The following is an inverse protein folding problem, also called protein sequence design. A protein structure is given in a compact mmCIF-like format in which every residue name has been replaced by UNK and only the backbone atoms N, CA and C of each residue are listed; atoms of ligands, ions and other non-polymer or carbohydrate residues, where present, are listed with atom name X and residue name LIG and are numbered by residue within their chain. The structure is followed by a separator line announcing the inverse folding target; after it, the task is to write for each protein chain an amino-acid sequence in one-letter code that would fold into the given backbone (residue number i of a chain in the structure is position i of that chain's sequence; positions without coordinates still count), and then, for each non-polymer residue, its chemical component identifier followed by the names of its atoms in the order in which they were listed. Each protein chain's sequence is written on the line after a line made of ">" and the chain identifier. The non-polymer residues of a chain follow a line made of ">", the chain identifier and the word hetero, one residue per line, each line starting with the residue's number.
data_IF_543333365120
#
_entry.id   IF_543333365120
#
_cell.length_a   1.000
_cell.length_b   1.000
_cell.length_c   1.000
_cell.angle_alpha   90.00
_cell.angle_beta   90.00
_cell.angle_gamma   90.00
#
_symmetry.space_group_name_H-M   'P 1'
#
loop_
_entity.id
_entity.type
_entity.pdbx_description
1 polymer ?
#
# COMPACT_ATOMS: atom_id res chain seq x y z
N UNK A 1 -12.03 40.44 7.48
CA UNK A 1 -11.91 38.81 7.92
C UNK A 1 -11.30 38.34 6.67
N UNK A 2 -10.43 38.02 6.84
CA UNK A 2 -9.34 37.32 5.56
C UNK A 2 -9.92 35.60 5.77
N UNK A 3 -10.09 35.04 4.49
CA UNK A 3 -10.56 33.20 4.90
C UNK A 3 -9.52 32.56 5.25
N UNK A 4 -9.71 31.59 6.04
CA UNK A 4 -8.32 30.34 5.99
C UNK A 4 -8.04 29.83 4.72
N UNK A 5 -6.47 29.60 4.56
CA UNK A 5 -6.11 28.78 3.55
C UNK A 5 -6.62 27.23 3.22
N UNK A 6 -7.40 26.68 4.49
CA UNK A 6 -8.00 25.29 3.74
C UNK A 6 -8.97 25.47 2.50
N UNK A 7 -9.81 26.78 2.63
CA UNK A 7 -10.75 27.18 1.48
C UNK A 7 -10.30 27.36 -0.30
N UNK A 8 -8.82 27.27 0.17
CA UNK A 8 -8.07 27.80 -1.44
C UNK A 8 -7.76 26.13 -2.23
N UNK A 9 -7.20 25.33 -1.18
CA UNK A 9 -6.69 24.10 -1.89
C UNK A 9 -8.27 23.25 -2.52
N UNK A 10 -9.47 23.47 -2.16
CA UNK A 10 -10.53 22.88 -3.04
C UNK A 10 -10.92 22.90 -4.17
N UNK A 11 -10.65 24.85 -4.52
CA UNK A 11 -11.13 25.73 -5.64
C UNK A 11 -10.35 25.46 -6.75
N UNK A 12 -9.46 24.73 -6.77
CA UNK A 12 -7.97 24.62 -8.23
C UNK A 12 -8.13 23.58 -8.86
N UNK A 13 -9.26 22.82 -8.95
CA UNK A 13 -9.83 21.36 -9.48
C UNK A 13 -10.67 21.56 -10.73
N UNK A 14 -11.02 22.76 -10.37
CA UNK A 14 -12.48 23.15 -11.23
C UNK A 14 -12.29 23.78 -12.76
N UNK A 15 -11.06 24.06 -13.36
CA UNK A 15 -10.89 25.33 -14.42
C UNK A 15 -10.06 23.94 -15.90
N UNK A 16 -10.07 23.06 -15.80
CA UNK A 16 -9.02 22.30 -16.87
C UNK A 16 -10.11 21.05 -17.68
N UNK A 17 -11.34 21.39 -17.12
CA UNK A 17 -12.35 20.32 -17.71
C UNK A 17 -13.19 20.81 -19.06
N UNK A 18 -12.67 21.73 -19.08
CA UNK A 18 -13.90 22.60 -20.49
C UNK A 18 -13.39 22.68 -21.85
N UNK A 19 -11.71 21.45 -22.50
CA UNK A 19 -11.53 21.39 -23.75
C UNK A 19 -12.02 19.95 -23.85
N UNK A 20 -13.26 20.10 -24.56
CA UNK A 20 -13.82 18.35 -25.09
C UNK A 20 -12.95 18.21 -26.62
N UNK A 21 -11.76 17.98 -26.34
CA UNK A 21 -10.76 17.34 -27.25
C UNK A 21 -11.82 16.12 -27.61
N UNK A 22 -12.26 15.68 -28.80
CA UNK A 22 -12.13 14.39 -28.76
C UNK A 22 -11.32 13.47 -28.95
N UNK A 23 -11.13 12.56 -27.47
CA UNK A 23 -10.10 11.49 -27.64
C UNK A 23 -10.90 10.16 -27.76
N UNK A 24 -10.50 9.33 -28.64
CA UNK A 24 -11.34 8.44 -29.07
C UNK A 24 -11.00 7.10 -28.08
N UNK A 25 -11.70 6.51 -27.19
CA UNK A 25 -11.76 5.87 -26.03
C UNK A 25 -10.93 5.30 -26.01
N UNK A 26 -9.40 5.23 -25.39
CA UNK A 26 -8.71 4.18 -25.08
C UNK A 26 -8.60 3.78 -24.10
N UNK A 27 -9.87 3.80 -22.93
CA UNK A 27 -10.63 3.36 -21.69
C UNK A 27 -11.35 2.12 -22.06
N UNK A 28 -11.29 0.80 -21.57
CA UNK A 28 -12.22 -0.05 -21.61
C UNK A 28 -13.40 0.45 -21.15
N UNK A 29 -14.43 0.23 -21.75
CA UNK A 29 -16.01 0.30 -21.56
C UNK A 29 -16.57 -0.68 -20.56
N UNK A 30 -17.37 -0.08 -19.63
CA UNK A 30 -17.34 -0.41 -18.52
C UNK A 30 -19.08 -0.14 -17.96
N UNK A 31 -19.55 -0.51 -17.35
CA UNK A 31 -20.93 -0.17 -16.84
C UNK A 31 -20.82 0.28 -15.32
N UNK A 32 -21.38 1.38 -14.93
CA UNK A 32 -21.17 1.71 -13.33
C UNK A 32 -22.83 1.44 -12.72
N UNK A 33 -22.61 0.59 -11.90
CA UNK A 33 -23.88 0.71 -11.07
C UNK A 33 -24.14 0.86 -9.63
N UNK A 34 -24.50 2.70 -9.57
CA UNK A 34 -24.01 3.17 -7.62
C UNK A 34 -25.25 2.24 -7.20
N UNK A 35 -25.16 1.51 -5.87
CA UNK A 35 -26.43 1.47 -4.74
C UNK A 35 -25.81 2.12 -3.52
N UNK A 36 -26.84 3.05 -3.87
CA UNK A 36 -27.08 3.73 -2.45
C UNK A 36 -26.22 5.29 -2.40
N UNK A 37 -26.02 5.92 -1.45
CA UNK A 37 -25.91 7.24 -1.59
C UNK A 37 -23.96 6.85 -1.66
N UNK A 38 -23.10 7.81 -2.58
CA UNK A 38 -22.20 8.03 -2.57
C UNK A 38 -21.15 9.35 -1.75
N UNK A 39 -19.85 8.78 -1.04
CA UNK A 39 -19.41 9.85 -0.71
C UNK A 39 -19.17 10.57 -1.78
N UNK A 40 -19.06 12.29 -1.20
CA UNK A 40 -18.55 13.35 -1.79
C UNK A 40 -17.55 12.93 -2.44
N UNK A 41 -16.92 13.80 -3.65
CA UNK A 41 -15.36 13.77 -4.16
C UNK A 41 -15.00 13.02 -5.26
N UNK A 42 -14.01 12.26 -5.70
CA UNK A 42 -13.21 11.68 -6.75
C UNK A 42 -12.61 10.28 -6.22
N UNK A 43 -12.93 9.54 -7.41
CA UNK A 43 -12.50 8.12 -7.08
C UNK A 43 -11.43 7.73 -7.40
N UNK A 44 -10.14 7.88 -6.88
CA UNK A 44 -8.89 7.21 -7.89
C UNK A 44 -8.64 5.80 -7.41
N UNK A 45 -8.65 5.26 -8.94
CA UNK A 45 -8.70 3.60 -9.05
C UNK A 45 -7.11 3.73 -9.69
N UNK A 46 -6.90 2.34 -9.23
CA UNK A 46 -5.43 1.38 -9.95
C UNK A 46 -6.06 0.43 -10.25
N UNK A 47 -7.16 0.01 -11.00
CA UNK A 47 -7.54 -1.77 -11.29
C UNK A 47 -6.21 -2.54 -11.37
N UNK A 48 -5.98 -3.45 -10.78
CA UNK A 48 -5.03 -4.66 -10.52
C UNK A 48 -6.05 -5.75 -11.53
N UNK A 49 -4.92 -6.25 -12.60
CA UNK A 49 -5.51 -7.45 -13.06
C UNK A 49 -4.49 -8.95 -12.37
N UNK A 50 -5.91 -9.55 -11.78
CA UNK A 50 -5.19 -11.45 -11.48
C UNK A 50 -5.69 -11.94 -12.34
N UNK A 51 -4.39 -13.05 -12.71
CA UNK A 51 -4.51 -14.01 -13.95
C UNK A 51 -3.81 -13.93 -14.62
N UNK A 52 -4.07 -14.11 -16.23
CA UNK A 52 -3.80 -14.63 -17.41
C UNK A 52 -4.02 -13.42 -18.19
N UNK A 53 -3.47 -12.43 -19.45
CA UNK A 53 -4.02 -11.19 -20.20
C UNK A 53 -3.76 -11.31 -21.45
N UNK A 54 -5.05 -12.45 -22.11
CA UNK A 54 -4.99 -12.71 -23.44
C UNK A 54 -5.55 -11.55 -24.54
N UNK A 55 -5.92 -10.66 -23.71
CA UNK A 55 -6.61 -9.23 -24.58
C UNK A 55 -5.22 -8.29 -24.50
N UNK A 56 -4.57 -8.46 -24.03
CA UNK A 56 -3.05 -7.54 -23.76
C UNK A 56 -3.68 -6.29 -23.17
N UNK A 57 -4.52 -6.15 -22.22
CA UNK A 57 -5.02 -4.52 -22.01
C UNK A 57 -4.20 -4.24 -20.59
N UNK A 58 -3.67 -3.18 -20.90
CA UNK A 58 -2.71 -2.28 -20.11
C UNK A 58 -3.49 -1.82 -18.44
N UNK A 59 -2.45 -1.75 -17.75
CA UNK A 59 -2.72 -0.90 -16.70
C UNK A 59 -3.27 0.51 -16.53
N UNK A 60 -3.96 0.93 -15.79
CA UNK A 60 -4.62 2.14 -16.17
C UNK A 60 -4.69 2.67 -14.56
N UNK A 61 -4.68 3.94 -14.49
CA UNK A 61 -4.53 4.98 -13.49
C UNK A 61 -6.14 5.85 -13.93
N UNK A 62 -7.35 5.96 -12.50
CA UNK A 62 -8.63 6.43 -13.01
C UNK A 62 -8.80 7.53 -12.42
N UNK A 63 -9.31 8.98 -12.51
CA UNK A 63 -9.91 9.58 -11.33
C UNK A 63 -11.50 8.98 -12.03
N UNK A 64 -12.24 8.70 -11.29
CA UNK A 64 -13.83 8.84 -10.93
C UNK A 64 -14.58 10.14 -10.26
N UNK A 65 -15.87 10.55 -10.80
CA UNK A 65 -16.51 11.10 -10.21
C UNK A 65 -17.75 10.10 -9.58
N UNK A 66 -18.17 10.66 -8.48
CA UNK A 66 -19.63 9.64 -7.57
C UNK A 66 -20.88 8.96 -8.41
N UNK A 67 -21.09 9.43 -9.74
CA UNK A 67 -21.88 8.86 -11.09
C UNK A 67 -20.76 7.77 -11.68
N UNK A 68 -19.77 7.59 -11.61
CA UNK A 68 -18.26 6.91 -12.03
C UNK A 68 -18.29 7.37 -13.58
N UNK A 69 -18.40 8.92 -13.78
CA UNK A 69 -17.99 9.68 -15.08
C UNK A 69 -16.31 9.39 -15.03
N UNK A 70 -15.55 8.91 -15.94
CA UNK A 70 -14.34 9.44 -15.78
C UNK A 70 -13.67 10.39 -16.04
N UNK A 71 -12.96 11.46 -15.03
CA UNK A 71 -12.68 12.84 -15.18
C UNK A 71 -11.22 12.52 -15.39
N UNK A 72 -10.00 11.68 -15.42
CA UNK A 72 -8.72 11.18 -15.69
C UNK A 72 -8.69 10.13 -16.42
N UNK A 73 -7.83 9.80 -16.81
CA UNK A 73 -6.91 8.49 -16.92
C UNK A 73 -5.72 8.67 -17.45
N UNK A 74 -5.15 7.41 -17.53
CA UNK A 74 -3.81 7.43 -17.36
C UNK A 74 -3.65 5.60 -18.08
N UNK A 75 -3.29 5.38 -19.27
CA UNK A 75 -3.03 3.84 -19.67
C UNK A 75 -1.07 3.59 -19.62
N UNK A 76 -1.08 2.37 -18.50
CA UNK A 76 0.33 2.31 -18.93
C UNK A 76 0.86 1.06 -20.02
N UNK A 77 2.10 0.92 -20.31
CA UNK A 77 2.28 -0.65 -21.30
C UNK A 77 1.51 -1.46 -20.69
N UNK A 78 1.51 -2.69 -21.82
CA UNK A 78 0.78 -3.75 -20.97
C UNK A 78 1.61 -5.02 -20.00
N UNK A 79 2.74 -4.66 -20.07
CA UNK A 79 3.54 -5.34 -18.82
C UNK A 79 4.31 -4.59 -18.17
N UNK A 80 3.51 -3.67 -17.93
CA UNK A 80 4.35 -2.11 -16.62
C UNK A 80 3.46 -2.37 -15.59
N UNK A 81 4.00 -2.92 -14.83
CA UNK A 81 3.21 -3.17 -12.75
C UNK A 81 2.92 -1.46 -12.61
N UNK A 82 1.89 -1.19 -12.09
CA UNK A 82 1.41 0.09 -11.54
C UNK A 82 0.63 0.26 -10.41
N UNK A 83 0.24 0.31 -9.31
CA UNK A 83 -0.24 0.56 -8.19
C UNK A 83 -0.27 1.61 -7.39
N UNK A 84 -0.82 1.65 -5.89
CA UNK A 84 -1.09 2.77 -5.29
C UNK A 84 -1.15 4.09 -5.91
N UNK A 85 -2.34 4.25 -6.80
CA UNK A 85 -2.53 5.65 -7.46
C UNK A 85 -3.23 6.27 -6.28
N UNK A 86 -3.40 7.26 -5.47
CA UNK A 86 -3.89 7.81 -4.40
C UNK A 86 -3.38 9.46 -4.31
N UNK A 87 -4.25 10.06 -3.35
CA UNK A 87 -4.19 11.04 -3.18
C UNK A 87 -3.76 11.32 -1.80
N UNK A 88 -2.39 12.08 -1.33
CA UNK A 88 -2.06 12.22 -0.54
C UNK A 88 -2.29 13.35 0.75
N UNK A 89 -2.18 13.56 1.96
CA UNK A 89 -2.59 14.44 2.62
C UNK A 89 -1.82 16.37 2.26
N UNK A 90 -1.22 16.23 1.36
CA UNK A 90 -0.51 17.60 0.78
C UNK A 90 -1.48 17.62 -0.20
N UNK A 91 -2.35 17.05 -0.66
CA UNK A 91 -3.08 17.23 -2.12
C UNK A 91 -1.96 16.84 -3.27
N UNK A 92 -0.90 16.47 -3.41
CA UNK A 92 -0.25 15.53 -4.27
C UNK A 92 -1.15 14.53 -4.58
N UNK A 93 -0.70 13.77 -5.63
CA UNK A 93 -0.86 12.15 -5.94
C UNK A 93 0.21 11.33 -5.68
N UNK A 94 -0.03 10.29 -5.19
CA UNK A 94 1.73 9.23 -5.55
C UNK A 94 0.85 8.19 -6.33
N UNK A 95 1.59 7.29 -7.12
CA UNK A 95 1.69 6.26 -7.85
C UNK A 95 2.73 5.41 -7.72
N UNK A 96 3.01 4.22 -7.51
CA UNK A 96 3.77 3.00 -7.39
C UNK A 96 4.27 2.95 -9.45
N UNK A 97 5.24 2.58 -9.68
CA UNK A 97 5.35 2.31 -11.00
C UNK A 97 7.03 2.32 -11.35
N UNK A 98 7.75 1.31 -11.96
CA UNK A 98 8.96 1.05 -12.13
C UNK A 98 9.87 1.32 -11.02
N UNK A 99 9.32 -0.12 -9.93
CA UNK A 99 10.12 -0.26 -8.78
C UNK A 99 10.30 1.23 -7.49
N UNK A 100 9.24 2.24 -7.90
CA UNK A 100 8.99 3.58 -7.04
C UNK A 100 7.96 4.22 -7.35
N UNK A 101 7.88 5.23 -6.36
CA UNK A 101 6.72 5.61 -6.46
C UNK A 101 7.26 7.22 -7.02
N UNK A 102 6.01 7.33 -7.55
CA UNK A 102 6.34 8.83 -8.31
C UNK A 102 5.52 9.73 -7.87
N UNK A 103 5.39 10.98 -6.98
CA UNK A 103 4.76 12.48 -6.78
C UNK A 103 4.79 12.94 -7.99
N UNK A 104 3.43 13.15 -8.33
CA UNK A 104 2.49 14.24 -9.30
C UNK A 104 1.37 15.46 -8.89
N UNK A 105 1.43 16.79 -9.39
CA UNK A 105 0.64 17.69 -8.88
C UNK A 105 -0.63 17.57 -9.37
N UNK A 106 -1.59 18.28 -9.27
CA UNK A 106 -2.87 18.91 -9.92
C UNK A 106 -3.01 18.87 -11.17
N UNK A 107 -1.79 19.06 -12.65
CA UNK A 107 -1.96 19.07 -13.59
C UNK A 107 -1.40 17.48 -13.90
N UNK A 108 -0.97 16.40 -13.03
CA UNK A 108 -0.72 15.34 -13.32
C UNK A 108 0.82 15.09 -13.82
N UNK A 109 1.93 16.41 -13.76
CA UNK A 109 3.11 16.40 -13.67
C UNK A 109 3.75 15.55 -12.88
N UNK A 110 4.83 15.12 -13.06
CA UNK A 110 5.65 14.38 -12.19
C UNK A 110 6.92 15.48 -11.39
N UNK A 111 6.49 15.78 -10.08
CA UNK A 111 7.14 16.71 -9.57
C UNK A 111 8.59 15.89 -8.55
N UNK A 112 8.58 14.62 -7.89
CA UNK A 112 9.42 13.95 -7.55
C UNK A 112 9.09 12.46 -7.76
N UNK A 113 9.97 11.60 -7.18
CA UNK A 113 9.91 10.27 -6.70
C UNK A 113 10.91 9.53 -5.52
N UNK A 114 10.48 8.85 -4.82
CA UNK A 114 10.71 8.05 -3.90
C UNK A 114 10.83 6.55 -4.17
N UNK A 115 12.19 5.79 -3.48
CA UNK A 115 12.59 4.50 -3.38
C UNK A 115 13.03 4.02 -2.41
N UNK A 116 13.03 2.89 -2.22
CA UNK A 116 13.80 2.60 -0.58
C UNK A 116 15.60 2.57 -0.85
N UNK A 117 16.12 3.18 0.24
CA UNK A 117 17.75 3.20 -0.06
C UNK A 117 18.04 1.83 0.41
N UNK A 118 19.69 1.59 0.32
CA UNK A 118 20.74 1.30 1.15
C UNK A 118 20.46 -0.84 0.66
N UNK A 119 20.09 -0.62 -0.30
CA UNK A 119 19.78 -2.49 -1.32
C UNK A 119 18.50 -3.31 -0.41
N UNK A 120 17.20 -2.09 -0.21
CA UNK A 120 16.12 -2.47 0.53
C UNK A 120 15.39 -2.82 -1.04
N UNK A 121 14.76 -3.67 -1.44
CA UNK A 121 13.58 -3.73 -2.56
C UNK A 121 12.42 -2.82 -2.20
N UNK A 122 12.23 -2.41 -3.27
CA UNK A 122 10.89 -1.14 -3.17
C UNK A 122 9.72 -2.39 -3.38
N UNK A 123 9.02 -1.79 -2.11
CA UNK A 123 7.91 -2.27 -2.27
C UNK A 123 6.64 -1.64 -2.94
N UNK A 124 5.46 -1.92 -3.56
CA UNK A 124 4.59 -1.63 -4.64
C UNK A 124 3.19 -1.31 -3.67
N UNK A 125 2.81 -1.67 -2.47
CA UNK A 125 1.40 -1.81 -1.84
C UNK A 125 1.04 0.16 -1.24
N UNK A 126 2.08 0.48 -0.69
CA UNK A 126 1.79 1.53 0.39
C UNK A 126 3.32 2.51 0.26
N UNK A 127 2.98 3.85 0.11
CA UNK A 127 3.63 4.76 0.63
C UNK A 127 2.57 5.94 1.70
N UNK A 128 3.46 6.84 2.22
CA UNK A 128 3.06 7.95 2.51
C UNK A 128 3.78 9.57 2.71
N UNK A 129 3.28 10.24 2.44
CA UNK A 129 3.92 11.56 2.21
C UNK A 129 3.63 12.54 2.85
N UNK A 130 4.72 12.49 4.41
CA UNK A 130 4.64 12.99 5.35
C UNK A 130 4.54 14.64 5.68
N UNK A 131 4.34 15.47 6.67
CA UNK A 131 3.97 17.19 6.52
C UNK A 131 5.32 17.76 6.48
N UNK A 132 6.01 16.99 7.38
CA UNK A 132 7.34 17.35 6.76
C UNK A 132 8.46 17.18 5.66
N UNK A 133 7.74 16.40 4.75
CA UNK A 133 8.14 16.32 3.59
C UNK A 133 8.85 14.68 3.22
N UNK A 134 8.85 14.18 4.56
CA UNK A 134 9.62 12.75 4.26
C UNK A 134 8.67 11.78 3.57
N UNK A 135 9.39 10.88 3.17
CA UNK A 135 8.65 9.38 2.51
C UNK A 135 8.60 8.37 3.51
N UNK A 136 7.41 8.36 4.20
CA UNK A 136 7.55 6.61 4.78
C UNK A 136 7.09 5.62 3.58
N UNK A 137 7.74 4.84 3.48
CA UNK A 137 7.77 3.79 2.02
C UNK A 137 7.79 2.27 2.95
N UNK A 138 7.11 1.44 2.11
CA UNK A 138 7.31 0.11 2.63
C UNK A 138 8.47 -0.67 1.72
N UNK A 139 9.39 -2.15 1.94
CA UNK A 139 9.98 -2.09 1.73
C UNK A 139 10.30 -3.80 1.41
N UNK A 140 11.14 -4.45 1.46
CA UNK A 140 11.75 -5.64 1.41
C UNK A 140 12.83 -6.36 1.47
N UNK A 141 13.56 -7.15 2.27
CA UNK A 141 14.52 -7.90 2.33
C UNK A 141 14.80 -9.21 2.27
N UNK A 142 15.70 -9.93 1.79
CA UNK A 142 15.72 -11.41 1.75
C UNK A 142 17.06 -12.04 2.66
N UNK A 143 16.20 -13.06 3.54
CA UNK A 143 16.72 -13.42 4.37
C UNK A 143 17.08 -15.27 4.38
N UNK A 144 18.07 -15.49 4.26
CA UNK A 144 18.35 -16.85 4.60
C UNK A 144 17.78 -17.44 5.89
N UNK A 145 17.15 -18.30 5.96
CA UNK A 145 16.97 -19.22 7.29
C UNK A 145 16.28 -19.88 7.11
N UNK A 146 16.69 -20.91 8.35
CA UNK A 146 16.54 -22.69 8.42
C UNK A 146 15.14 -22.84 9.11
N UNK A 147 14.10 -23.07 8.24
CA UNK A 147 12.70 -23.35 8.50
C UNK A 147 12.58 -24.76 8.53
N UNK A 148 13.65 -25.90 8.50
CA UNK A 148 12.96 -27.42 8.78
C UNK A 148 12.67 -28.13 9.96
N UNK A 149 12.25 -26.54 11.42
CA UNK A 149 11.60 -27.17 12.02
C UNK A 149 9.96 -26.70 11.82
N UNK A 150 9.77 -26.48 10.77
CA UNK A 150 8.74 -25.73 10.66
C UNK A 150 7.54 -26.93 9.91
N UNK A 151 7.08 -27.77 10.05
CA UNK A 151 5.94 -29.03 9.73
C UNK A 151 5.08 -28.08 8.79
N UNK A 152 4.83 -26.97 8.29
CA UNK A 152 3.51 -26.06 7.96
C UNK A 152 3.60 -25.94 6.12
N UNK A 153 4.45 -26.48 5.93
CA UNK A 153 4.75 -25.95 4.31
C UNK A 153 3.56 -26.66 3.48
N UNK A 154 3.13 -26.19 2.45
CA UNK A 154 2.37 -26.68 1.12
C UNK A 154 0.89 -27.41 1.84
N UNK A 155 0.32 -27.20 2.54
CA UNK A 155 -0.96 -27.71 3.47
C UNK A 155 -1.18 -28.84 3.42
N UNK A 156 0.36 -29.68 3.50
CA UNK A 156 -0.10 -30.85 3.76
C UNK A 156 1.02 -31.15 4.97
N UNK A 157 1.95 -30.27 5.63
CA UNK A 157 2.74 -30.53 6.78
C UNK A 157 4.21 -30.61 6.60
N UNK A 158 4.28 -30.26 5.62
CA UNK A 158 5.91 -30.63 4.93
C UNK A 158 6.73 -29.83 5.71
N UNK A 159 7.60 -30.31 6.15
CA UNK A 159 9.43 -28.69 6.78
C UNK A 159 9.43 -28.03 5.90
N UNK A 160 9.93 -26.86 5.97
CA UNK A 160 10.73 -25.95 5.36
C UNK A 160 11.95 -26.03 4.87
N UNK A 161 12.70 -25.62 3.96
CA UNK A 161 13.98 -25.67 3.42
C UNK A 161 14.65 -25.44 5.13
N UNK A 162 15.81 -25.91 5.03
CA UNK A 162 17.18 -25.30 5.88
C UNK A 162 18.07 -23.81 5.37
N UNK A 163 17.66 -23.73 4.14
CA UNK A 163 18.67 -22.43 3.68
C UNK A 163 17.69 -21.63 2.88
N UNK A 164 15.97 -21.63 3.45
CA UNK A 164 14.75 -21.10 2.56
C UNK A 164 15.22 -19.36 2.65
N UNK A 165 14.82 -18.77 1.86
CA UNK A 165 15.01 -17.68 1.12
C UNK A 165 13.66 -16.56 1.39
N UNK A 166 13.98 -15.86 2.65
CA UNK A 166 12.54 -15.48 3.36
C UNK A 166 12.37 -14.04 2.98
N UNK A 167 11.57 -13.57 2.29
CA UNK A 167 11.13 -12.14 2.09
C UNK A 167 10.46 -11.57 3.26
N UNK A 168 11.03 -10.69 3.92
CA UNK A 168 11.08 -10.03 5.29
C UNK A 168 10.48 -8.74 4.44
N UNK A 169 9.56 -7.84 5.75
CA UNK A 169 9.21 -6.46 5.10
C UNK A 169 10.14 -6.06 6.34
N UNK A 170 10.21 -4.70 5.24
CA UNK A 170 10.96 -3.41 5.90
C UNK A 170 9.81 -2.18 5.94
N UNK A 171 10.11 -1.38 6.60
CA UNK A 171 9.93 0.28 6.90
C UNK A 171 10.76 0.72 6.90
N UNK A 172 11.30 2.00 5.48
CA UNK A 172 12.07 3.19 5.60
C UNK A 172 10.95 4.52 5.62
N UNK A 173 11.73 5.57 6.60
CA UNK A 173 11.64 7.11 6.31
C UNK A 173 12.81 7.95 5.57
N UNK A 174 12.51 8.20 4.69
CA UNK A 174 13.55 8.96 3.69
C UNK A 174 13.34 10.23 4.39
N UNK A 175 14.18 11.30 4.27
CA UNK A 175 13.74 12.77 4.34
C UNK A 175 13.78 13.55 2.67
N UNK A 176 13.71 14.56 2.49
CA UNK A 176 13.45 15.17 1.36
C UNK A 176 14.73 15.36 0.67
N UNK A 177 15.73 14.62 0.70
CA UNK A 177 17.27 14.81 0.11
C UNK A 177 17.36 12.77 -0.17
N UNK A 178 16.50 12.38 0.43
CA UNK A 178 16.64 10.96 0.25
C UNK A 178 17.43 10.15 0.89
N UNK A 179 17.09 10.70 1.97
CA UNK A 179 18.49 9.97 3.07
C UNK A 179 17.78 9.21 4.00
N UNK A 180 18.22 8.01 4.50
CA UNK A 180 17.35 6.94 5.60
C UNK A 180 17.58 7.84 6.42
N UNK A 181 16.35 8.27 7.45
CA UNK A 181 16.70 8.53 8.58
C UNK A 181 15.41 7.88 9.67
N UNK A 182 14.90 6.37 9.15
CA UNK A 182 14.12 5.13 9.97
C UNK A 182 14.28 4.42 9.22
N UNK A 183 14.73 3.50 10.08
CA UNK A 183 14.56 2.25 9.40
C UNK A 183 14.18 1.12 10.14
N UNK A 184 13.13 0.23 9.90
CA UNK A 184 12.68 -1.12 10.82
C UNK A 184 12.68 -2.49 9.72
N UNK A 185 13.23 -3.44 10.63
CA UNK A 185 13.28 -4.66 10.15
C UNK A 185 11.96 -5.25 10.87
N UNK A 186 11.05 -6.04 9.85
CA UNK A 186 10.00 -7.15 10.08
C UNK A 186 11.15 -8.36 11.23
N UNK A 187 12.13 -9.00 10.77
CA UNK A 187 12.67 -9.86 11.12
C UNK A 187 13.07 -9.17 12.81
N UNK A 188 13.69 -8.58 13.25
CA UNK A 188 14.11 -8.35 14.47
C UNK A 188 12.90 -8.06 15.72
N UNK A 189 11.59 -8.22 15.24
CA UNK A 189 10.48 -7.50 16.00
C UNK A 189 9.40 -8.67 16.12
N UNK A 190 9.16 -9.84 15.00
CA UNK A 190 8.75 -10.72 14.62
C UNK A 190 9.06 -12.23 15.17
N UNK A 191 8.77 -13.17 15.97
CA UNK A 191 8.84 -14.66 15.36
C UNK A 191 8.59 -15.44 13.97
N UNK A 192 9.01 -16.09 13.68
CA UNK A 192 8.86 -17.22 11.90
C UNK A 192 7.39 -17.67 12.41
N UNK A 193 6.80 -17.77 13.51
CA UNK A 193 5.58 -18.29 13.86
C UNK A 193 4.43 -17.25 13.85
N UNK A 194 4.67 -16.32 13.33
CA UNK A 194 3.41 -15.18 13.76
C UNK A 194 2.60 -15.47 12.98
N UNK A 195 3.09 -15.77 11.17
CA UNK A 195 3.00 -16.24 10.09
C UNK A 195 1.58 -16.99 10.58
N UNK A 196 0.35 -16.94 9.54
CA UNK A 196 -0.97 -18.03 9.42
C UNK A 196 -0.14 -18.99 8.45
N UNK A 197 0.00 -20.19 8.52
CA UNK A 197 0.35 -21.06 7.90
C UNK A 197 -0.44 -21.94 6.36
N UNK A 198 -1.36 -21.29 6.42
CA UNK A 198 -1.89 -21.37 4.92
C UNK A 198 -1.28 -20.55 4.07
N UNK A 199 -0.42 -19.39 4.31
CA UNK A 199 0.36 -18.42 3.56
C UNK A 199 1.66 -19.56 3.01
N UNK A 200 2.20 -20.43 3.65
CA UNK A 200 3.40 -21.12 3.25
C UNK A 200 3.74 -22.33 2.90
N UNK A 201 3.75 -21.94 1.23
CA UNK A 201 2.91 -22.19 -0.11
C UNK A 201 4.80 -23.18 -0.45
N UNK A 202 5.32 -22.43 -0.48
CA UNK A 202 7.07 -22.94 -0.98
C UNK A 202 7.93 -22.93 0.08
N UNK A 203 8.38 -24.12 0.33
CA UNK A 203 9.46 -24.28 1.58
C UNK A 203 10.85 -23.81 1.12
N UNK A 204 10.92 -23.36 0.20
CA UNK A 204 12.42 -22.89 -0.46
C UNK A 204 12.47 -20.82 -0.44
N UNK A 205 10.93 -20.64 -0.78
CA UNK A 205 10.71 -18.96 -0.90
C UNK A 205 9.74 -18.58 -0.56
N UNK A 206 9.97 -17.68 0.75
CA UNK A 206 8.46 -17.70 1.98
C UNK A 206 8.66 -16.47 2.20
N UNK A 207 7.43 -15.72 0.89
CA UNK A 207 6.54 -14.53 1.13
C UNK A 207 6.42 -14.47 2.98
N UNK A 208 7.12 -13.96 4.11
CA UNK A 208 6.66 -13.88 5.08
C UNK A 208 5.77 -12.90 5.55
N UNK A 209 6.03 -11.73 5.64
CA UNK A 209 5.45 -11.23 6.06
C UNK A 209 4.24 -10.24 5.19
N UNK A 210 4.48 -10.26 3.89
CA UNK A 210 3.82 -9.52 3.13
C UNK A 210 2.65 -8.30 3.65
N UNK A 211 3.62 -7.15 3.68
CA UNK A 211 3.13 -5.49 4.43
C UNK A 211 2.39 -5.25 3.10
N UNK A 212 1.08 -4.73 3.02
CA UNK A 212 0.25 -4.30 2.42
C UNK A 212 -0.20 -2.27 2.85
N UNK A 213 0.37 -1.87 4.16
CA UNK A 213 -0.11 -0.95 4.48
C UNK A 213 0.72 -0.08 5.43
N UNK A 214 0.94 0.97 5.52
CA UNK A 214 1.75 2.02 6.47
C UNK A 214 0.82 3.30 7.05
N UNK A 215 0.47 3.68 8.15
CA UNK A 215 -0.34 4.62 8.29
C UNK A 215 0.49 5.65 9.43
N UNK A 216 0.75 6.78 9.62
CA UNK A 216 1.11 7.59 10.96
C UNK A 216 -0.01 7.92 11.76
N UNK A 217 -0.10 6.99 12.90
CA UNK A 217 -1.17 7.14 13.89
C UNK A 217 -1.34 8.75 14.44
N UNK A 218 -1.99 9.11 15.04
CA UNK A 218 -2.44 10.52 15.58
C UNK A 218 -1.32 11.14 16.61
N UNK A 219 -0.77 10.08 17.26
CA UNK A 219 0.29 10.22 18.59
C UNK A 219 1.52 10.05 17.72
N UNK A 220 1.84 9.85 16.81
CA UNK A 220 3.35 10.02 15.81
C UNK A 220 3.95 8.52 15.34
N UNK A 221 2.84 7.85 16.47
CA UNK A 221 3.64 6.05 16.04
C UNK A 221 2.96 5.55 14.58
N UNK A 222 4.05 4.85 14.09
CA UNK A 222 3.40 3.89 13.08
C UNK A 222 2.04 2.56 12.77
N UNK A 223 1.38 2.82 12.55
CA UNK A 223 0.24 1.79 12.10
C UNK A 223 1.12 0.56 10.71
N UNK A 224 0.70 -0.54 10.95
CA UNK A 224 0.99 -2.05 10.05
C UNK A 224 0.56 -2.66 9.60
N UNK A 225 0.03 -2.62 8.43
CA UNK A 225 -0.60 -4.00 7.90
C UNK A 225 0.28 -5.24 7.62
N UNK A 226 0.04 -6.08 8.31
CA UNK A 226 0.44 -7.49 7.98
C UNK A 226 0.02 -8.27 7.69
N UNK A 227 0.03 -8.95 6.39
CA UNK A 227 -1.25 -9.28 5.94
C UNK A 227 -1.16 -10.95 6.16
N UNK A 228 0.13 -11.87 6.21
CA UNK A 228 0.93 -13.02 6.24
C UNK A 228 0.40 -13.23 7.71
N UNK A 229 0.42 -12.50 8.55
CA UNK A 229 -0.33 -12.70 9.94
C UNK A 229 -1.34 -12.13 10.40
N UNK A 230 -2.42 -12.15 9.56
CA UNK A 230 -3.55 -11.50 9.45
C UNK A 230 -3.75 -10.59 11.12
N UNK A 231 -2.95 -9.10 11.09
CA UNK A 231 -2.88 -8.58 11.90
C UNK A 231 -2.43 -6.56 11.50
N UNK A 232 -2.98 -5.89 12.17
CA UNK A 232 -2.46 -4.68 12.06
C UNK A 232 -1.65 -4.61 13.48
N UNK A 233 -0.59 -4.07 13.00
CA UNK A 233 0.88 -3.69 14.66
C UNK A 233 0.82 -2.20 14.49
N UNK A 234 0.79 -2.21 15.62
CA UNK A 234 1.22 -0.31 16.02
C UNK A 234 2.85 -0.37 16.30
N UNK A 235 3.65 0.00 15.96
CA UNK A 235 4.91 0.36 16.12
C UNK A 235 5.32 1.61 16.77
N UNK A 236 6.12 1.81 17.71
CA UNK A 236 6.55 3.26 18.66
C UNK A 236 7.84 3.18 17.45
N UNK A 237 7.89 4.53 16.81
CA UNK A 237 8.28 5.02 15.74
C UNK A 237 9.80 5.62 16.12
N UNK A 238 9.89 5.71 17.59
CA UNK A 238 11.12 6.44 17.70
C UNK A 238 11.85 5.26 18.41
N UNK A 239 11.53 4.05 19.13
CA UNK A 239 12.44 3.53 19.45
C UNK A 239 12.22 1.83 18.98
N UNK A 240 11.50 1.78 17.41
CA UNK A 240 11.19 0.39 16.97
C UNK A 240 10.21 -0.68 17.21
N UNK A 241 9.95 -0.31 19.19
CA UNK A 241 9.32 -1.80 19.50
C UNK A 241 7.83 -1.49 19.53
N UNK A 242 7.43 -2.92 19.29
CA UNK A 242 5.85 -2.79 19.46
C UNK A 242 5.22 -2.80 20.42
N UNK A 243 4.33 -2.07 19.67
CA UNK A 243 3.19 -0.98 21.15
C UNK A 243 1.89 -2.13 21.32
N UNK A 244 1.35 -2.66 20.62
CA UNK A 244 0.12 -3.16 20.53
C UNK A 244 -0.21 -4.13 18.77
N UNK A 245 -0.78 -5.43 19.07
CA UNK A 245 -1.53 -6.24 17.40
C UNK A 245 -2.55 -6.46 17.61
N UNK A 246 -3.37 -6.38 17.02
CA UNK A 246 -4.79 -6.22 16.58
C UNK A 246 -4.70 -7.33 15.53
N UNK A 247 -5.17 -8.65 15.75
CA UNK A 247 -5.62 -9.58 14.65
C UNK A 247 -4.64 -10.68 14.88
N UNK A 248 -4.88 -11.69 13.93
CA UNK A 248 -3.72 -12.62 13.93
C UNK A 248 -3.24 -13.37 15.25
N UNK A 249 -2.10 -14.15 15.41
CA UNK A 249 -2.18 -15.28 16.63
C UNK A 249 -1.64 -14.92 17.68
N UNK A 250 -1.38 -13.16 17.49
CA UNK A 250 -0.60 -12.17 19.04
C UNK A 250 -1.71 -11.17 19.17
N UNK A 251 -3.07 -11.10 18.52
CA UNK A 251 -3.73 -10.67 18.83
C UNK A 251 -4.13 -10.05 20.37
N UNK A 252 -4.53 -8.92 20.50
CA UNK A 252 -4.61 -8.16 22.06
C UNK A 252 -5.81 -7.74 22.42
N UNK A 253 -6.62 -7.52 21.20
CA UNK A 253 -8.24 -6.95 20.69
C UNK A 253 -9.12 -8.30 20.96
N UNK A 254 -10.62 -7.76 21.29
CA UNK A 254 -11.67 -9.26 21.11
C UNK A 254 -12.33 -8.10 19.86
N UNK A 255 -13.15 -9.21 19.01
CA UNK A 255 -13.73 -8.60 17.78
C UNK A 255 -15.57 -9.95 18.72
N UNK A 256 -16.22 -8.96 19.29
CA UNK A 256 -17.36 -9.39 19.55
C UNK A 256 -18.36 -9.74 18.79
N UNK A 257 -18.95 -10.86 18.32
CA UNK A 257 -19.88 -10.68 16.97
C UNK A 257 -19.26 -10.72 15.57
N UNK A 258 -17.84 -11.34 15.33
CA UNK A 258 -17.45 -11.12 14.19
C UNK A 258 -17.16 -12.79 13.73
N UNK A 259 -18.33 -13.97 13.39
CA UNK A 259 -17.09 -15.24 13.44
C UNK A 259 -16.42 -14.67 11.89
N UNK A 260 -16.48 -14.19 10.96
CA UNK A 260 -15.26 -14.10 10.13
C UNK A 260 -14.25 -14.04 10.19
N UNK A 261 -13.84 -13.24 11.52
CA UNK A 261 -12.38 -12.69 11.90
C UNK A 261 -11.64 -11.83 11.43
N UNK A 262 -10.64 -11.29 11.63
CA UNK A 262 -9.54 -10.33 10.59
C UNK A 262 -8.49 -11.51 10.04
N UNK A 263 -8.57 -11.02 9.03
CA UNK A 263 -7.92 -11.87 8.17
C UNK A 263 -7.73 -10.94 6.58
N UNK A 264 -6.06 -11.17 5.89
CA UNK A 264 -5.80 -10.67 5.09
C UNK A 264 -6.21 -9.40 4.19
N UNK A 265 -6.21 -8.75 5.22
CA UNK A 265 -5.88 -7.06 5.36
C UNK A 265 -5.36 -6.41 4.11
N UNK A 266 -5.82 -5.83 3.44
CA UNK A 266 -4.95 -4.88 2.06
C UNK A 266 -4.81 -3.76 2.60
N UNK A 267 -5.59 -2.57 3.48
CA UNK A 267 -5.12 -1.78 4.00
C UNK A 267 -5.62 -1.18 5.50
N UNK A 268 -4.87 -0.32 6.28
CA UNK A 268 -5.13 0.12 7.35
C UNK A 268 -5.08 1.88 7.50
N UNK A 269 -5.90 2.59 7.86
CA UNK A 269 -5.89 3.96 7.39
C UNK A 269 -6.10 4.90 9.03
N UNK A 270 -5.75 5.89 9.50
CA UNK A 270 -6.65 6.08 10.53
C UNK A 270 -7.85 6.94 10.04
N UNK A 271 -8.58 6.71 10.45
CA UNK A 271 -9.93 8.20 10.40
C UNK A 271 -9.83 8.93 11.30
N UNK A 272 -10.17 9.90 10.65
CA UNK A 272 -10.84 11.36 12.29
C UNK A 272 -12.11 10.50 13.11
N UNK A 273 -11.72 10.80 14.35
CA UNK A 273 -12.84 10.52 15.46
C UNK A 273 -13.92 11.54 15.41
#
# INVERSE_FOLDING_TARGET
>A
MIPSLHNIARIALLLFLLLPGAYAQQYPDFQVTTTGATDPGYFFLCPIRVGANPSNIGNYHTIMDGSGHVVYYRRFPVNMNTGDFKMQASGLISYYAKARFYIIDSTFTIVDSAYCQNGVLQDAHDMQLLPNGHYLLLGNENITTDLSAYPWFGNNGSPGSSGATVLSGIIQELDAAKNVVFEWHAADHYDFADVDETYLNDPNNVDWTHLNAVEVDYDGNLLLSVRHFNEITKIDRNTGQIIWRLGGKKNQFSFPNDPAGFIAQHDARRIAN
#
